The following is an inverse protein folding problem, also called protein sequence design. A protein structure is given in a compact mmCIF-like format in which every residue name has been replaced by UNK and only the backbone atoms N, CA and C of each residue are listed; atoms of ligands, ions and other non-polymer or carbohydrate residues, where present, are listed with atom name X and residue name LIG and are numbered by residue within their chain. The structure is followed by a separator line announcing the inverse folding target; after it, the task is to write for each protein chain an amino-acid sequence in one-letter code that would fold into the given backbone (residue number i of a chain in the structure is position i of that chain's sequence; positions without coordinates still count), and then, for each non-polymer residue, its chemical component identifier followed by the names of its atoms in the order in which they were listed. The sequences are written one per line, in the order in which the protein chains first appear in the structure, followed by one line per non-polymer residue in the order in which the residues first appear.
data_IF_337726766924
#
_entry.id   IF_337726766924
#
_cell.length_a   1.000
_cell.length_b   1.000
_cell.length_c   1.000
_cell.angle_alpha   90.00
_cell.angle_beta   90.00
_cell.angle_gamma   90.00
#
_symmetry.space_group_name_H-M   'P 1'
#
loop_
_entity.id
_entity.type
_entity.pdbx_description
1 polymer ?
#
# COMPACT_ATOMS: atom_id res chain seq x y z
N UNK A 1 18.03 -34.77 32.05
CA UNK A 1 18.04 -33.28 31.79
C UNK A 1 18.28 -33.62 30.23
N UNK A 2 17.91 -33.64 28.93
CA UNK A 2 18.27 -33.93 28.52
C UNK A 2 17.79 -33.18 26.92
N UNK A 3 18.76 -32.43 26.40
CA UNK A 3 18.38 -31.21 25.57
C UNK A 3 18.77 -31.92 24.24
N UNK A 4 17.35 -32.03 23.48
CA UNK A 4 17.29 -32.76 22.18
C UNK A 4 17.36 -31.18 21.37
N UNK A 5 17.98 -31.52 20.30
CA UNK A 5 18.93 -30.94 19.37
C UNK A 5 18.39 -30.78 18.02
N UNK A 6 17.84 -29.00 17.71
CA UNK A 6 17.34 -28.93 16.73
C UNK A 6 17.26 -29.70 15.21
N UNK A 7 15.65 -28.87 15.06
CA UNK A 7 14.53 -29.72 14.21
C UNK A 7 15.28 -29.05 12.73
N UNK A 8 15.77 -29.96 11.51
CA UNK A 8 16.30 -29.86 10.39
C UNK A 8 14.82 -29.05 9.69
N UNK A 9 14.16 -28.38 9.66
CA UNK A 9 13.93 -27.02 9.08
C UNK A 9 13.90 -26.05 8.69
N UNK A 10 14.32 -25.56 7.54
CA UNK A 10 15.03 -24.30 6.76
C UNK A 10 13.83 -23.55 7.49
N UNK A 11 14.64 -22.23 7.91
CA UNK A 11 14.08 -21.15 8.83
C UNK A 11 12.78 -21.12 7.65
N UNK A 12 11.64 -21.35 8.36
CA UNK A 12 10.07 -21.15 7.44
C UNK A 12 10.26 -19.26 7.27
N UNK A 13 10.58 -18.94 6.32
CA UNK A 13 11.28 -17.60 5.67
C UNK A 13 9.81 -16.73 6.05
N UNK A 14 10.24 -15.99 6.74
CA UNK A 14 9.58 -14.55 7.35
C UNK A 14 8.28 -14.36 6.46
N UNK A 15 7.10 -14.74 6.54
CA UNK A 15 6.26 -13.86 5.45
C UNK A 15 6.14 -11.74 5.34
N UNK A 16 6.84 -11.62 6.20
CA UNK A 16 7.48 -10.38 6.08
C UNK A 16 8.36 -10.15 4.97
N UNK A 17 9.80 -10.85 4.89
CA UNK A 17 10.35 -10.66 3.96
C UNK A 17 9.61 -11.27 2.86
N UNK A 18 8.96 -12.04 2.75
CA UNK A 18 7.98 -12.26 1.19
C UNK A 18 7.45 -11.31 0.62
N UNK A 19 6.38 -10.33 1.43
CA UNK A 19 5.85 -9.22 1.40
C UNK A 19 6.67 -7.92 0.59
N UNK A 20 7.66 -7.81 1.11
CA UNK A 20 9.16 -6.90 1.27
C UNK A 20 9.54 -7.15 -0.09
N UNK A 21 10.17 -8.50 -0.67
CA UNK A 21 10.74 -8.68 -1.61
C UNK A 21 9.66 -8.42 -2.81
N UNK A 22 8.52 -8.70 -3.00
CA UNK A 22 7.55 -8.58 -3.78
C UNK A 22 7.40 -6.88 -3.96
N UNK A 23 7.43 -6.13 -2.54
CA UNK A 23 7.29 -4.62 -3.23
C UNK A 23 8.89 -3.82 -4.11
N UNK A 24 9.68 -4.35 -2.66
CA UNK A 24 11.15 -4.37 -3.79
C UNK A 24 11.31 -4.61 -5.17
N UNK A 25 10.67 -5.59 -5.79
CA UNK A 25 10.81 -6.01 -7.07
C UNK A 25 9.65 -4.83 -7.88
N UNK A 26 8.36 -4.38 -7.32
CA UNK A 26 7.85 -3.26 -8.06
C UNK A 26 8.57 -2.32 -7.86
N UNK A 27 8.92 -2.12 -6.97
CA UNK A 27 9.80 -0.31 -6.89
C UNK A 27 10.61 -0.53 -7.49
N UNK A 28 11.98 -1.31 -7.97
CA UNK A 28 12.96 -1.99 -8.86
C UNK A 28 12.00 -1.29 -10.10
N UNK A 29 11.11 -2.08 -10.40
CA UNK A 29 10.44 -1.68 -12.16
C UNK A 29 10.30 -0.42 -11.94
N UNK A 30 9.81 0.62 -11.23
CA UNK A 30 9.51 1.86 -11.56
C UNK A 30 10.85 2.96 -11.26
N UNK A 31 11.83 2.59 -10.74
CA UNK A 31 12.99 3.49 -10.53
C UNK A 31 14.19 3.05 -11.42
N UNK A 32 13.96 1.91 -12.00
CA UNK A 32 15.29 1.11 -13.39
C UNK A 32 15.17 2.20 -14.40
N UNK A 33 16.56 2.85 -14.92
CA UNK A 33 16.67 3.87 -15.76
C UNK A 33 16.38 3.44 -17.23
N UNK A 34 15.41 4.23 -18.03
CA UNK A 34 15.27 3.81 -19.45
C UNK A 34 15.47 4.49 -20.52
N UNK A 35 16.16 4.35 -21.29
CA UNK A 35 16.30 4.93 -22.65
C UNK A 35 15.45 5.65 -23.71
N UNK A 36 15.05 6.83 -23.20
CA UNK A 36 13.70 7.37 -24.16
C UNK A 36 14.40 7.66 -25.67
N UNK A 37 13.28 8.03 -26.39
CA UNK A 37 13.71 8.93 -27.84
C UNK A 37 14.80 10.46 -27.30
N UNK A 38 14.71 10.84 -26.46
CA UNK A 38 15.07 12.14 -26.19
C UNK A 38 16.59 11.98 -24.68
N UNK A 39 16.08 11.01 -24.01
CA UNK A 39 16.81 11.02 -22.62
C UNK A 39 16.35 9.82 -21.48
N UNK A 40 17.28 10.05 -20.61
CA UNK A 40 17.28 8.93 -19.70
C UNK A 40 15.83 9.28 -18.67
N UNK A 41 15.00 7.82 -18.23
CA UNK A 41 14.00 8.50 -17.61
C UNK A 41 13.61 7.18 -16.72
N UNK A 42 13.19 7.45 -15.64
CA UNK A 42 12.35 6.45 -14.77
C UNK A 42 10.66 6.32 -14.97
N UNK A 43 9.81 5.53 -14.74
CA UNK A 43 8.67 5.43 -14.34
C UNK A 43 8.13 6.35 -13.23
N UNK A 44 9.07 6.51 -12.20
CA UNK A 44 8.72 7.91 -11.78
C UNK A 44 8.80 8.89 -11.68
N UNK A 45 9.44 9.07 -12.76
CA UNK A 45 9.64 10.59 -13.86
C UNK A 45 7.94 11.40 -14.31
N UNK A 46 7.23 10.01 -14.45
CA UNK A 46 6.01 10.42 -15.10
C UNK A 46 4.69 10.78 -14.03
N UNK A 47 5.19 10.70 -12.49
CA UNK A 47 4.41 11.25 -11.61
C UNK A 47 4.70 12.86 -11.45
N UNK A 48 5.49 13.32 -12.35
CA UNK A 48 5.29 14.69 -12.52
C UNK A 48 5.19 16.03 -11.46
N UNK A 49 5.90 15.62 -10.61
CA UNK A 49 5.72 16.36 -8.77
C UNK A 49 4.53 16.51 -8.46
N UNK A 50 3.74 15.83 -8.85
CA UNK A 50 2.41 16.39 -8.67
C UNK A 50 2.10 15.25 -7.18
N UNK A 51 2.95 14.55 -7.63
CA UNK A 51 2.86 13.24 -5.85
C UNK A 51 4.04 13.80 -5.31
N UNK A 52 3.64 13.98 -4.19
CA UNK A 52 4.90 13.63 -2.95
C UNK A 52 4.83 11.90 -2.21
N UNK A 53 5.70 11.55 -1.25
CA UNK A 53 6.03 10.71 -0.11
C UNK A 53 5.34 11.35 0.69
N UNK A 54 4.12 11.24 1.73
CA UNK A 54 3.62 11.42 2.68
C UNK A 54 4.12 10.78 3.67
N UNK A 55 4.45 11.74 5.21
CA UNK A 55 4.96 11.58 6.15
C UNK A 55 4.27 12.55 7.11
N UNK A 56 3.10 12.20 7.63
CA UNK A 56 2.50 13.23 8.42
C UNK A 56 2.93 13.22 9.69
N UNK A 57 2.79 14.61 10.72
CA UNK A 57 3.29 15.20 12.30
C UNK A 57 2.57 14.15 12.47
N UNK A 58 3.03 13.19 13.11
CA UNK A 58 1.85 12.37 14.47
C UNK A 58 1.55 13.14 15.38
N UNK A 59 0.49 13.14 16.17
CA UNK A 59 -0.18 13.29 17.32
C UNK A 59 0.07 12.08 18.08
N UNK A 60 0.41 12.50 19.69
CA UNK A 60 0.11 11.09 20.24
C UNK A 60 -0.79 10.20 20.18
N UNK A 61 -2.32 10.54 19.76
CA UNK A 61 -3.33 9.83 19.62
C UNK A 61 -3.72 9.49 18.61
N UNK A 62 -2.63 9.28 17.61
CA UNK A 62 -3.00 9.46 15.80
C UNK A 62 -2.29 7.94 15.95
N UNK A 63 -3.53 6.79 14.91
CA UNK A 63 -3.45 5.43 14.75
C UNK A 63 -1.95 5.41 13.84
N UNK A 64 -1.66 4.22 14.77
CA UNK A 64 -0.35 3.86 14.15
C UNK A 64 -0.27 3.33 12.55
N UNK A 65 0.73 3.73 11.50
CA UNK A 65 0.61 3.09 10.00
C UNK A 65 1.67 1.74 10.11
N UNK A 66 1.84 1.56 11.01
CA UNK A 66 2.93 0.03 11.41
C UNK A 66 2.76 -0.59 12.72
N UNK A 67 2.94 -1.61 12.88
CA UNK A 67 3.00 -1.96 14.33
C UNK A 67 4.50 -2.51 14.96
N UNK A 68 4.37 -1.93 16.15
CA UNK A 68 5.49 -2.47 17.03
C UNK A 68 5.67 -4.20 17.26
N UNK A 69 6.76 -4.51 17.67
CA UNK A 69 7.09 -6.13 18.12
C UNK A 69 6.20 -6.78 18.68
N UNK A 70 5.10 -6.39 19.36
CA UNK A 70 4.51 -6.71 20.59
C UNK A 70 2.82 -7.30 20.11
N UNK A 71 2.50 -7.35 18.98
CA UNK A 71 2.05 -7.44 18.36
C UNK A 71 1.99 -9.21 17.48
N UNK A 72 1.02 -10.25 17.61
CA UNK A 72 1.23 -11.81 16.91
C UNK A 72 1.74 -11.64 15.53
N UNK A 73 1.42 -11.13 15.00
CA UNK A 73 1.96 -10.62 13.48
C UNK A 73 2.08 -8.99 12.99
N UNK A 74 3.28 -8.84 12.96
CA UNK A 74 3.48 -7.13 12.48
C UNK A 74 2.73 -6.73 10.94
N UNK A 75 2.13 -5.54 10.86
CA UNK A 75 2.12 -5.33 9.38
C UNK A 75 2.45 -3.72 9.54
N UNK A 76 2.87 -3.24 8.21
CA UNK A 76 3.52 -1.66 7.86
C UNK A 76 2.90 -0.93 7.01
N UNK A 77 2.36 0.24 6.33
CA UNK A 77 2.54 1.17 5.68
C UNK A 77 3.62 1.79 5.46
N UNK A 78 3.63 1.37 3.89
CA UNK A 78 4.70 1.78 3.23
C UNK A 78 4.78 2.58 2.15
N UNK A 79 5.41 3.81 1.55
CA UNK A 79 5.28 4.09 0.20
C UNK A 79 4.59 4.78 -0.19
N UNK A 80 3.96 5.34 0.85
CA UNK A 80 2.14 6.28 1.00
C UNK A 80 2.63 7.60 -0.07
N UNK A 81 2.18 7.52 -1.21
CA UNK A 81 1.79 8.89 -2.03
C UNK A 81 0.14 9.70 -1.68
N UNK A 82 0.80 10.85 -1.83
CA UNK A 82 -0.42 11.71 -1.61
C UNK A 82 -0.14 13.00 -3.12
N UNK A 83 -1.71 14.02 -3.28
CA UNK A 83 -1.57 15.13 -4.40
C UNK A 83 -1.16 15.80 -3.35
N UNK A 84 -0.03 16.79 -4.43
CA UNK A 84 0.10 18.12 -3.75
C UNK A 84 -0.83 19.79 -4.67
N UNK A 85 -0.72 19.15 -5.91
CA UNK A 85 -0.89 20.23 -6.77
C UNK A 85 -2.35 20.39 -6.48
N UNK A 86 -2.81 21.50 -7.09
CA UNK A 86 -3.66 22.39 -6.97
C UNK A 86 -4.68 21.84 -8.18
N UNK A 87 -5.78 21.71 -7.73
CA UNK A 87 -7.15 21.56 -7.55
C UNK A 87 -6.70 20.05 -6.36
N UNK A 88 -6.70 20.43 -4.94
CA UNK A 88 -6.36 19.10 -4.35
C UNK A 88 -7.29 17.67 -4.82
N UNK A 89 -6.63 16.85 -4.54
CA UNK A 89 -7.07 15.52 -5.06
C UNK A 89 -6.93 14.28 -3.82
N UNK A 90 -8.06 14.14 -3.17
CA UNK A 90 -8.01 13.22 -1.74
C UNK A 90 -7.53 11.63 -2.26
N UNK A 91 -7.33 11.24 -3.12
CA UNK A 91 -6.16 9.91 -3.38
C UNK A 91 -5.31 9.89 -3.08
N UNK A 92 -5.13 8.88 -2.55
CA UNK A 92 -4.06 8.22 -1.67
C UNK A 92 -3.67 7.12 -2.47
N UNK A 93 -2.34 6.90 -2.68
CA UNK A 93 -1.81 5.34 -3.08
C UNK A 93 -0.81 5.05 -2.08
N UNK A 94 -0.75 2.95 -1.45
CA UNK A 94 0.50 3.25 -0.49
C UNK A 94 0.28 1.66 -0.79
N UNK A 95 1.49 1.24 -0.21
CA UNK A 95 1.86 -0.51 0.39
C UNK A 95 1.66 -0.67 1.39
N UNK A 96 0.84 -1.96 1.49
CA UNK A 96 0.91 -2.41 2.75
C UNK A 96 1.51 -3.92 2.80
N UNK A 97 2.56 -3.83 3.89
CA UNK A 97 3.23 -5.29 4.14
C UNK A 97 2.88 -5.80 5.21
N UNK A 98 2.23 -7.27 4.87
CA UNK A 98 1.64 -7.81 6.08
C UNK A 98 1.90 -8.89 6.40
N UNK A 99 2.71 -9.36 7.32
CA UNK A 99 3.61 -10.49 8.60
C UNK A 99 2.46 -11.39 8.55
N UNK A 100 2.01 -12.20 7.71
CA UNK A 100 1.00 -13.41 7.46
C UNK A 100 1.01 -14.22 6.16
N UNK A 101 0.90 -15.56 6.61
CA UNK A 101 0.45 -16.24 5.18
C UNK A 101 -1.22 -16.28 4.82
N UNK A 102 -1.15 -15.92 3.75
CA UNK A 102 -2.27 -15.70 3.14
C UNK A 102 -3.30 -17.11 3.54
N UNK A 103 -4.47 -17.03 3.95
CA UNK A 103 -5.09 -18.51 3.69
C UNK A 103 -6.31 -18.51 2.48
N UNK A 104 -6.37 -19.43 2.14
CA UNK A 104 -7.69 -19.34 1.19
C UNK A 104 -8.63 -19.19 0.89
N UNK A 105 -8.85 -17.85 2.19
CA UNK A 105 -9.87 -17.16 1.99
C UNK A 105 -10.11 -15.94 1.36
N UNK A 106 -10.93 -15.90 0.31
CA UNK A 106 -10.88 -14.64 -0.72
C UNK A 106 -11.12 -13.26 -0.01
N UNK A 107 -11.38 -13.30 1.74
CA UNK A 107 -11.48 -12.31 2.27
C UNK A 107 -10.40 -11.44 2.46
N UNK A 108 -10.47 -9.93 3.08
CA UNK A 108 -9.85 -9.11 3.63
C UNK A 108 -9.11 -9.67 5.00
N UNK A 109 -7.67 -9.37 5.07
CA UNK A 109 -7.13 -9.29 6.13
C UNK A 109 -7.56 -8.46 7.51
N UNK A 110 -7.14 -8.55 8.63
CA UNK A 110 -7.31 -7.69 9.55
C UNK A 110 -5.95 -6.54 9.69
N UNK A 111 -4.88 -7.19 8.63
CA UNK A 111 -3.65 -6.19 8.36
C UNK A 111 -4.26 -5.06 7.30
N UNK A 112 -4.87 -5.62 6.33
CA UNK A 112 -5.10 -4.74 5.41
C UNK A 112 -6.37 -3.60 5.85
N UNK A 113 -7.33 -3.71 6.17
CA UNK A 113 -8.42 -3.25 7.06
C UNK A 113 -7.56 -2.34 7.83
N UNK A 114 -6.20 -3.00 8.74
CA UNK A 114 -5.79 -1.86 10.24
C UNK A 114 -5.14 -0.72 9.36
N UNK A 115 -4.79 -1.07 8.05
CA UNK A 115 -4.06 -0.64 7.22
C UNK A 115 -4.96 1.28 6.32
N UNK A 116 -5.90 0.58 6.01
CA UNK A 116 -7.22 1.19 5.49
C UNK A 116 -7.86 2.20 6.55
N UNK A 117 -8.61 1.94 7.47
CA UNK A 117 -8.60 2.72 8.61
C UNK A 117 -8.07 3.87 9.21
N UNK A 118 -6.86 2.93 9.38
CA UNK A 118 -5.78 4.16 10.19
C UNK A 118 -5.63 5.24 9.50
N UNK A 119 -4.84 4.97 7.68
CA UNK A 119 -4.93 5.76 6.98
C UNK A 119 -5.76 6.96 6.75
N UNK A 120 -7.13 6.21 6.46
CA UNK A 120 -8.30 7.33 6.48
C UNK A 120 -8.53 7.94 7.80
N UNK A 121 -8.18 6.88 8.97
CA UNK A 121 -8.49 8.46 9.80
C UNK A 121 -7.24 9.26 10.30
N UNK A 122 -6.00 9.18 9.99
CA UNK A 122 -4.96 10.35 9.70
C UNK A 122 -5.33 11.17 8.72
N UNK A 123 -6.26 10.96 7.48
CA UNK A 123 -6.24 11.97 6.53
C UNK A 123 -7.59 12.49 6.51
N UNK A 124 -8.39 11.95 7.31
CA UNK A 124 -9.95 12.90 7.09
C UNK A 124 -9.35 14.08 8.53
N UNK A 125 -8.62 13.88 9.23
CA UNK A 125 -8.04 14.82 10.22
C UNK A 125 -7.23 15.42 9.58
N UNK A 126 -6.47 15.28 8.83
CA UNK A 126 -5.76 16.22 7.66
C UNK A 126 -5.72 17.28 7.49
N UNK A 127 -5.75 18.66 7.95
CA UNK A 127 -5.95 19.89 7.34
C UNK A 127 -5.97 20.30 6.15
N UNK A 128 -5.75 19.93 4.68
CA UNK A 128 -5.33 20.11 3.41
C UNK A 128 -6.78 19.50 2.94
N UNK A 129 -7.19 18.04 3.58
CA UNK A 129 -8.45 17.27 3.22
C UNK A 129 -9.33 17.46 3.95
N UNK A 130 -9.64 17.65 4.85
CA UNK A 130 -10.76 17.79 5.83
C UNK A 130 -11.58 18.54 5.31
N UNK A 131 -12.00 19.24 4.58
CA UNK A 131 -12.96 19.14 3.49
C UNK A 131 -13.21 18.62 1.97
N UNK A 132 -12.70 17.81 2.20
CA UNK A 132 -12.92 16.58 0.75
C UNK A 132 -14.20 15.80 1.72
N UNK A 133 -15.01 15.45 0.74
CA UNK A 133 -16.34 14.38 1.18
C UNK A 133 -15.84 13.30 0.83
N UNK A 134 -15.00 12.79 0.24
CA UNK A 134 -14.73 11.35 -0.39
C UNK A 134 -13.02 11.34 -0.29
N UNK A 135 -12.80 10.24 0.74
CA UNK A 135 -11.30 10.01 0.41
C UNK A 135 -11.47 8.83 0.27
N UNK A 136 -10.15 8.56 -0.92
CA UNK A 136 -10.27 7.21 -1.66
C UNK A 136 -9.01 6.90 -1.47
N UNK A 137 -8.26 5.78 -1.30
CA UNK A 137 -6.66 5.25 -1.37
C UNK A 137 -6.46 3.69 -1.91
N UNK A 138 -6.22 3.45 -2.79
CA UNK A 138 -5.47 2.34 -3.29
C UNK A 138 -4.21 1.50 -2.29
N UNK A 139 -4.63 0.95 -2.26
CA UNK A 139 -3.52 -0.20 -1.54
C UNK A 139 -3.00 -1.29 -2.53
N UNK A 140 -1.64 -1.33 -2.39
CA UNK A 140 -1.36 -2.27 -2.53
C UNK A 140 -0.77 -3.38 -1.80
N UNK A 141 -1.21 -4.41 -1.50
CA UNK A 141 -1.71 -5.40 -0.47
C UNK A 141 -0.23 -6.64 -0.89
N UNK A 142 0.97 -6.41 0.18
CA UNK A 142 1.74 -7.68 0.08
C UNK A 142 1.51 -8.93 1.13
N UNK A 143 1.89 -9.66 1.43
CA UNK A 143 1.99 -10.76 2.01
C UNK A 143 2.80 -12.39 1.83
N UNK A 144 3.50 -12.91 2.58
CA UNK A 144 3.75 -14.08 2.85
C UNK A 144 3.24 -14.77 1.34
N UNK A 145 4.06 -15.72 1.14
CA UNK A 145 4.05 -16.82 -0.41
C UNK A 145 4.14 -16.13 -1.43
N UNK A 146 4.72 -15.03 -1.14
CA UNK A 146 5.01 -13.79 -2.48
C UNK A 146 3.65 -13.35 -2.94
N UNK A 147 2.94 -13.41 -2.40
CA UNK A 147 1.24 -12.66 -2.59
C UNK A 147 0.84 -11.38 -2.21
N UNK A 148 0.15 -10.85 -3.28
CA UNK A 148 -0.41 -9.85 -3.50
C UNK A 148 -1.57 -9.22 -4.05
N UNK A 149 -2.62 -8.11 -3.51
CA UNK A 149 -3.54 -7.99 -4.40
C UNK A 149 -3.90 -6.52 -4.08
N UNK A 150 -4.83 -5.72 -5.38
CA UNK A 150 -5.27 -4.47 -5.43
C UNK A 150 -6.31 -3.93 -4.71
N UNK A 151 -5.96 -3.05 -3.55
CA UNK A 151 -7.36 -2.67 -3.16
C UNK A 151 -7.84 -1.47 -2.88
N UNK A 152 -9.25 -1.03 -3.27
CA UNK A 152 -9.68 0.48 -3.62
C UNK A 152 -10.51 0.11 -2.52
N UNK A 153 -10.39 1.18 -1.49
CA UNK A 153 -11.08 2.17 -0.22
C UNK A 153 -11.60 3.19 -0.45
N UNK A 154 -12.54 3.72 -0.46
CA UNK A 154 -13.31 4.63 -0.03
C UNK A 154 -14.17 5.26 0.76
N UNK A 155 -14.15 6.41 1.70
CA UNK A 155 -14.71 6.76 2.82
C UNK A 155 -15.67 8.01 2.43
N UNK A 156 -16.72 7.98 2.58
CA UNK A 156 -17.18 9.32 1.94
C UNK A 156 -18.41 9.66 3.36
N UNK A 157 -18.02 9.90 4.42
CA UNK A 157 -18.36 10.25 5.99
C UNK A 157 -19.38 9.24 6.35
N UNK A 158 -20.23 8.23 5.54
CA UNK A 158 -21.16 7.40 6.04
C UNK A 158 -20.63 6.25 6.16
N UNK A 159 -19.62 5.64 5.23
CA UNK A 159 -19.23 4.13 5.19
C UNK A 159 -17.96 4.02 4.37
N UNK A 160 -17.50 2.74 4.59
CA UNK A 160 -16.33 2.75 4.50
C UNK A 160 -16.88 1.68 3.23
N UNK A 161 -15.89 1.64 1.98
CA UNK A 161 -16.51 1.11 0.71
C UNK A 161 -15.31 0.66 0.21
N UNK A 162 -15.14 -0.53 0.04
CA UNK A 162 -14.18 -1.65 -0.40
C UNK A 162 -14.28 -2.47 -1.30
N UNK A 163 -13.13 -2.62 -2.41
CA UNK A 163 -13.33 -3.25 -3.56
C UNK A 163 -11.84 -3.97 -3.65
N UNK A 164 -11.57 -5.72 -3.91
CA UNK A 164 -10.47 -6.00 -4.02
C UNK A 164 -10.28 -6.93 -5.09
N UNK A 165 -9.18 -6.69 -5.47
CA UNK A 165 -9.08 -8.18 -7.09
C UNK A 165 -8.25 -9.32 -6.05
N UNK A 166 -9.00 -10.33 -6.72
CA UNK A 166 -7.86 -11.71 -6.27
C UNK A 166 -6.12 -11.82 -5.87
N UNK A 167 -5.95 -12.60 -4.61
CA UNK A 167 -4.19 -12.70 -4.58
C UNK A 167 -3.66 -13.08 -5.60
N UNK A 168 -2.68 -12.35 -6.44
CA UNK A 168 -1.72 -13.13 -7.46
C UNK A 168 -0.62 -13.75 -6.85
N UNK A 169 -0.01 -14.15 -7.29
CA UNK A 169 1.24 -15.06 -6.68
C UNK A 169 2.41 -14.36 -8.01
N UNK A 170 3.31 -14.10 -7.47
CA UNK A 170 4.71 -13.53 -7.69
C UNK A 170 5.99 -14.30 -7.80
N UNK A 171 6.05 -15.81 -7.30
CA UNK A 171 6.50 -16.34 -6.66
C UNK A 171 7.06 -16.71 -8.65
N UNK A 172 6.89 -16.55 -9.85
CA UNK A 172 7.20 -16.90 -10.82
C UNK A 172 7.05 -15.33 -11.79
N UNK A 173 8.49 -15.07 -11.72
CA UNK A 173 8.49 -14.09 -12.43
C UNK A 173 7.82 -13.42 -14.08
N UNK A 174 7.87 -14.91 -14.94
CA UNK A 174 7.73 -14.94 -15.87
C UNK A 174 5.56 -14.58 -16.25
N UNK A 175 4.86 -15.17 -14.68
CA UNK A 175 3.63 -15.29 -14.64
C UNK A 175 3.00 -14.00 -13.79
N UNK A 176 3.76 -13.49 -12.80
CA UNK A 176 3.73 -12.38 -11.98
C UNK A 176 2.94 -10.92 -12.76
N UNK A 177 2.06 -10.62 -12.45
CA UNK A 177 1.31 -9.46 -12.47
C UNK A 177 1.90 -8.00 -12.33
N UNK A 178 3.33 -8.11 -12.73
CA UNK A 178 4.17 -7.30 -11.97
C UNK A 178 3.74 -6.00 -13.32
N UNK A 179 3.59 -5.83 -14.31
CA UNK A 179 3.23 -4.47 -14.94
C UNK A 179 1.97 -3.85 -14.37
N UNK A 180 0.50 -4.72 -13.98
CA UNK A 180 -0.78 -4.26 -13.44
C UNK A 180 -0.23 -3.52 -12.48
N UNK A 181 0.41 -3.92 -11.08
CA UNK A 181 0.75 -3.64 -10.04
C UNK A 181 1.63 -1.67 -10.17
N UNK A 182 3.05 -2.24 -11.09
CA UNK A 182 3.42 -0.86 -11.64
C UNK A 182 2.54 0.52 -12.12
N UNK A 183 1.50 -0.11 -13.07
CA UNK A 183 0.51 0.88 -13.38
C UNK A 183 -0.57 1.62 -12.43
N UNK A 184 -0.75 0.94 -11.60
CA UNK A 184 -1.38 0.78 -10.27
C UNK A 184 -1.17 2.07 -9.49
N UNK A 185 0.49 1.74 -9.00
CA UNK A 185 1.04 2.68 -8.47
C UNK A 185 1.30 4.01 -8.99
N UNK A 186 1.44 3.74 -10.38
CA UNK A 186 1.71 4.97 -10.88
C UNK A 186 0.48 5.64 -11.52
N UNK A 187 -0.80 5.33 -11.19
CA UNK A 187 -1.99 5.48 -11.47
C UNK A 187 -2.16 7.26 -10.79
N UNK A 188 -3.15 8.09 -11.91
CA UNK A 188 -3.29 9.45 -11.39
C UNK A 188 -4.19 9.24 -10.50
N UNK A 189 -3.91 10.12 -9.25
CA UNK A 189 -4.76 10.31 -7.96
C UNK A 189 -5.78 11.38 -8.84
N UNK A 190 -7.52 10.73 -8.10
CA UNK A 190 -8.78 11.09 -8.67
C UNK A 190 -9.46 11.65 -7.53
N UNK A 191 -10.43 12.36 -7.81
CA UNK A 191 -11.68 12.97 -6.42
C UNK A 191 -10.59 14.20 -6.77
N UNK A 192 -11.57 15.01 -5.74
CA UNK A 192 -11.71 16.69 -5.71
C UNK A 192 -12.39 17.06 -4.34
N UNK A 193 -12.53 18.26 -3.91
CA UNK A 193 -13.56 18.96 -3.23
C UNK A 193 -14.83 19.03 -3.80
N UNK A 194 -15.55 18.20 -3.46
CA UNK A 194 -16.68 18.62 -4.00
C UNK A 194 -17.34 19.81 -3.27
N UNK A 195 -17.49 20.87 -3.74
CA UNK A 195 -18.86 22.18 -3.42
C UNK A 195 -19.92 21.71 -3.52
N UNK A 196 -20.86 21.13 -2.87
CA UNK A 196 -21.68 21.06 -3.00
C UNK A 196 -22.53 22.39 -3.58
N UNK A 197 -22.55 22.97 -4.28
CA UNK A 197 -23.31 24.19 -4.93
C UNK A 197 -24.84 24.18 -4.29
N UNK A 198 -25.55 24.36 -3.10
CA UNK A 198 -26.31 24.94 -2.48
C UNK A 198 -27.48 25.67 -3.30
#
# INVERSE_FOLDING_TARGET
MEYEMWSDFPPERDPYIHAEDVENMINSHIRVGRYGPHEWFTLADLLNDEQERWDPHRRENDPLTYKRVEDPKPWQVVNHYRYTSRPLKPHSIMSCLAQLWPDTSQGLTTHELRAIVNMILLRVNHKPFRRCHIHPILVLSFMGDYQGRIIQASYDGKGLILQYSQLWSFEDIKKAPVELFVRYHLSKPVGGVRTLSL
#
